data_IF_641812832161
#
_entry.id   IF_641812832161
#
_cell.length_a   1.000
_cell.length_b   1.000
_cell.length_c   1.000
_cell.angle_alpha   90.00
_cell.angle_beta   90.00
_cell.angle_gamma   90.00
#
_symmetry.space_group_name_H-M   'P 1'
#
loop_
_entity.id
_entity.type
_entity.pdbx_description
1 polymer ?
#
# COMPACT_ATOMS: atom_id res chain seq x y z
N UNK A 1 16.79 9.71 -3.13
CA UNK A 1 16.55 8.25 -2.50
C UNK A 1 16.84 7.63 -3.72
N UNK A 2 16.86 6.20 -3.80
CA UNK A 2 16.95 5.60 -4.77
C UNK A 2 15.91 4.62 -5.13
N UNK A 3 15.10 4.49 -3.84
CA UNK A 3 13.82 3.59 -3.63
C UNK A 3 12.82 4.34 -4.29
N UNK A 4 11.68 4.01 -4.53
CA UNK A 4 10.18 4.95 -5.16
C UNK A 4 9.66 4.97 -3.61
N UNK A 5 9.07 5.97 -3.99
CA UNK A 5 8.64 6.31 -2.22
C UNK A 5 6.88 5.64 -2.33
N UNK A 6 6.54 5.14 -3.32
CA UNK A 6 4.40 4.55 -3.18
C UNK A 6 5.28 3.04 -4.12
N UNK A 7 5.19 2.06 -2.86
CA UNK A 7 5.06 0.99 -3.76
C UNK A 7 3.99 0.06 -3.43
N UNK A 8 3.64 -0.72 -4.43
CA UNK A 8 2.89 -1.92 -4.32
C UNK A 8 2.61 -3.33 -4.93
N UNK A 9 2.43 -3.77 -3.88
CA UNK A 9 2.85 -5.43 -4.16
C UNK A 9 1.33 -6.46 -3.96
N UNK A 10 1.27 -7.11 -4.53
CA UNK A 10 -0.21 -8.10 -4.18
C UNK A 10 0.53 -9.39 -4.24
N UNK A 11 -0.47 -10.65 -4.15
CA UNK A 11 -0.22 -11.88 -4.09
C UNK A 11 -0.87 -12.29 -5.06
N UNK A 12 0.13 -13.64 -5.51
CA UNK A 12 -0.31 -14.32 -6.82
C UNK A 12 -1.79 -14.93 -7.29
N UNK A 13 -2.65 -15.05 -5.81
CA UNK A 13 -3.73 -15.10 -5.53
C UNK A 13 -5.34 -14.88 -6.84
N UNK A 14 -5.04 -13.31 -7.07
CA UNK A 14 -5.92 -12.85 -7.97
C UNK A 14 -5.27 -11.59 -8.37
N UNK A 15 -6.04 -11.55 -9.37
CA UNK A 15 -5.79 -9.70 -9.69
C UNK A 15 -6.57 -8.89 -9.21
N UNK A 16 -6.33 -7.41 -8.63
CA UNK A 16 -6.72 -6.42 -8.20
C UNK A 16 -7.58 -6.00 -9.04
N UNK A 17 -9.14 -5.69 -8.58
CA UNK A 17 -9.92 -5.19 -9.68
C UNK A 17 -10.02 -3.47 -9.88
N UNK A 18 -10.20 -3.22 -11.37
CA UNK A 18 -9.29 -1.76 -11.90
C UNK A 18 -8.13 -1.77 -11.67
N UNK A 19 -7.23 -2.46 -11.70
CA UNK A 19 -5.12 -3.16 -11.69
C UNK A 19 -5.00 -1.59 -11.13
N UNK A 20 -4.21 -1.09 -12.29
CA UNK A 20 -3.97 0.44 -12.23
C UNK A 20 -4.28 1.41 -11.87
N UNK A 21 -5.06 1.45 -11.73
CA UNK A 21 -6.01 3.17 -11.36
C UNK A 21 -6.39 2.88 -9.20
N UNK A 22 -6.18 1.33 -9.11
CA UNK A 22 -6.25 1.63 -7.47
C UNK A 22 -5.22 2.42 -6.78
N UNK A 23 -3.84 2.12 -7.45
CA UNK A 23 -3.09 3.30 -6.92
C UNK A 23 -1.45 4.07 -7.94
N UNK A 24 -3.24 5.16 -8.87
CA UNK A 24 -2.71 5.84 -9.47
C UNK A 24 -2.83 7.19 -8.27
N UNK A 25 -2.57 8.54 -9.28
CA UNK A 25 -2.15 9.69 -8.72
C UNK A 25 -3.56 10.28 -8.28
N UNK A 26 -5.08 10.12 -9.07
CA UNK A 26 -6.10 10.79 -9.28
C UNK A 26 -5.73 12.35 -10.05
N UNK A 27 -5.97 13.65 -9.04
CA UNK A 27 -5.85 14.60 -9.74
C UNK A 27 -4.08 15.42 -9.33
N UNK A 28 -3.38 14.55 -8.77
CA UNK A 28 -1.72 14.75 -8.77
C UNK A 28 -1.28 13.97 -9.81
N UNK A 29 0.08 14.69 -9.40
CA UNK A 29 1.13 14.55 -10.29
C UNK A 29 1.16 13.15 -10.91
N UNK A 30 1.99 12.78 -12.15
CA UNK A 30 1.89 11.31 -12.39
C UNK A 30 2.78 10.57 -11.85
N UNK A 31 3.82 11.41 -11.64
CA UNK A 31 5.29 11.00 -10.85
C UNK A 31 5.05 10.60 -9.43
N UNK A 32 3.95 11.08 -8.50
CA UNK A 32 3.55 10.43 -7.78
C UNK A 32 2.61 8.93 -7.65
N UNK A 33 2.78 8.53 -9.13
CA UNK A 33 2.16 6.96 -8.77
C UNK A 33 2.66 5.89 -7.96
N UNK A 34 1.99 5.07 -7.95
CA UNK A 34 2.74 3.63 -7.02
C UNK A 34 3.28 3.07 -8.00
N UNK A 35 4.63 2.56 -7.31
CA UNK A 35 5.24 1.62 -8.52
C UNK A 35 5.01 -0.28 -7.79
N UNK A 36 4.87 -0.97 -9.44
CA UNK A 36 4.20 -2.32 -8.39
C UNK A 36 5.69 -2.68 -8.94
N UNK A 37 5.70 -3.59 -7.85
CA UNK A 37 6.83 -4.88 -7.48
C UNK A 37 5.93 -6.06 -7.89
N UNK A 38 6.91 -6.89 -8.48
CA UNK A 38 6.16 -8.36 -9.14
C UNK A 38 6.18 -9.78 -7.84
N UNK A 39 5.88 -10.35 -7.78
CA UNK A 39 6.13 -11.48 -6.57
C UNK A 39 6.92 -12.46 -7.87
N UNK A 40 8.24 -13.17 -6.91
CA UNK A 40 9.13 -13.95 -7.71
C UNK A 40 10.27 -13.50 -7.32
N UNK A 41 11.08 -14.46 -8.20
CA UNK A 41 12.59 -14.25 -7.92
C UNK A 41 13.13 -12.58 -8.15
N UNK A 42 12.40 -11.98 -9.65
CA UNK A 42 12.78 -10.65 -9.62
C UNK A 42 11.54 -9.69 -9.49
N UNK A 43 11.24 -9.12 -8.65
CA UNK A 43 10.29 -8.34 -8.15
C UNK A 43 10.31 -7.28 -8.99
N UNK A 44 11.00 -6.72 -9.35
CA UNK A 44 11.40 -5.39 -10.50
C UNK A 44 12.14 -5.72 -11.91
N UNK A 45 10.95 -6.55 -12.50
CA UNK A 45 11.50 -6.52 -13.83
C UNK A 45 12.23 -5.43 -15.05
N UNK A 46 13.26 -5.97 -15.60
CA UNK A 46 14.24 -5.21 -16.53
C UNK A 46 14.92 -4.31 -15.23
N UNK A 47 15.52 -4.50 -14.41
CA UNK A 47 16.17 -3.54 -13.60
C UNK A 47 17.46 -3.24 -14.02
N UNK A 48 18.11 -4.90 -14.44
CA UNK A 48 19.48 -4.86 -15.20
C UNK A 48 19.79 -4.12 -16.75
N UNK A 49 20.73 -3.26 -16.70
CA UNK A 49 21.10 -3.37 -18.41
C UNK A 49 20.64 -4.40 -19.06
N UNK A 50 20.23 -4.16 -20.46
CA UNK A 50 20.23 -4.91 -21.49
C UNK A 50 22.01 -4.97 -21.85
N UNK A 51 22.06 -6.68 -21.84
CA UNK A 51 23.01 -7.28 -22.68
C UNK A 51 24.29 -6.27 -23.59
N UNK A 52 25.45 -6.00 -23.03
CA UNK A 52 26.14 -5.13 -24.21
C UNK A 52 26.08 -3.76 -24.17
N UNK A 53 24.97 -3.15 -23.14
CA UNK A 53 24.92 -1.89 -22.36
C UNK A 53 25.94 -1.72 -21.14
N UNK A 54 26.89 -0.98 -20.96
CA UNK A 54 27.55 -0.52 -19.84
C UNK A 54 26.98 0.39 -19.36
N UNK A 55 26.84 0.86 -17.56
CA UNK A 55 26.24 1.64 -17.06
C UNK A 55 26.73 3.45 -17.47
N UNK A 56 28.05 3.39 -17.94
CA UNK A 56 28.56 4.76 -18.90
C UNK A 56 27.60 4.93 -19.83
N UNK A 57 26.79 3.78 -20.67
CA UNK A 57 26.32 4.20 -21.69
C UNK A 57 24.52 4.41 -21.80
N UNK A 58 24.48 3.95 -20.80
CA UNK A 58 23.29 4.02 -20.01
C UNK A 58 22.98 5.38 -19.67
N UNK A 59 23.78 5.95 -18.69
CA UNK A 59 23.74 7.37 -18.26
C UNK A 59 23.66 8.19 -19.28
N UNK A 60 24.47 7.99 -20.32
CA UNK A 60 24.48 8.53 -21.83
C UNK A 60 23.21 9.07 -22.26
N UNK A 61 22.74 7.81 -22.44
CA UNK A 61 21.47 7.78 -23.34
C UNK A 61 20.38 7.90 -22.36
N UNK A 62 19.96 7.92 -20.80
CA UNK A 62 19.27 8.99 -19.95
C UNK A 62 19.38 10.21 -20.12
N UNK A 63 20.82 10.92 -20.34
CA UNK A 63 20.85 12.41 -20.12
C UNK A 63 20.15 12.64 -21.74
N UNK A 64 20.67 12.13 -22.38
CA UNK A 64 20.43 12.61 -24.05
C UNK A 64 18.47 12.82 -23.77
N UNK A 65 18.17 11.56 -23.06
CA UNK A 65 16.79 11.69 -22.93
C UNK A 65 16.10 12.55 -22.39
N UNK A 66 16.85 12.89 -21.28
CA UNK A 66 16.26 13.71 -20.63
C UNK A 66 16.15 15.15 -21.52
N UNK A 67 17.45 15.49 -22.21
CA UNK A 67 17.75 17.04 -22.80
C UNK A 67 16.44 17.16 -23.84
N UNK A 68 16.43 16.22 -24.70
CA UNK A 68 14.99 15.89 -25.89
C UNK A 68 13.80 16.06 -24.92
N UNK A 69 13.36 15.74 -23.48
CA UNK A 69 11.96 15.44 -23.38
C UNK A 69 12.15 16.52 -22.71
N UNK A 70 13.14 17.48 -21.78
CA UNK A 70 12.82 18.86 -21.41
C UNK A 70 12.83 19.86 -22.61
N UNK A 71 13.19 19.86 -23.88
CA UNK A 71 12.85 20.51 -24.57
C UNK A 71 11.77 20.56 -24.88
N UNK A 72 10.92 19.28 -25.05
CA UNK A 72 9.70 19.17 -25.53
C UNK A 72 8.69 19.46 -24.52
N UNK A 73 8.97 19.64 -22.89
CA UNK A 73 8.45 20.14 -21.48
C UNK A 73 7.97 21.32 -21.99
N UNK A 74 9.30 22.39 -22.75
CA UNK A 74 9.11 23.55 -22.28
C UNK A 74 7.80 24.15 -22.74
N UNK A 75 7.51 23.33 -24.38
CA UNK A 75 6.57 23.62 -25.28
C UNK A 75 5.54 23.20 -24.51
N UNK A 76 5.10 22.28 -23.53
CA UNK A 76 4.33 21.68 -23.08
C UNK A 76 3.69 21.15 -21.17
N UNK A 77 4.32 22.29 -21.21
CA UNK A 77 4.49 23.10 -19.91
C UNK A 77 3.08 22.24 -19.04
N UNK A 78 1.55 22.37 -19.21
CA UNK A 78 0.54 21.23 -19.09
C UNK A 78 0.43 19.66 -18.68
N UNK A 79 1.63 18.85 -19.59
CA UNK A 79 1.49 17.98 -19.14
C UNK A 79 2.84 17.24 -18.20
N UNK A 80 1.76 17.08 -16.92
CA UNK A 80 2.59 16.42 -15.83
C UNK A 80 2.81 14.72 -16.16
N UNK A 81 2.55 14.16 -17.52
CA UNK A 81 2.44 12.75 -17.64
C UNK A 81 4.69 12.60 -18.22
N UNK A 82 4.39 13.75 -18.67
CA UNK A 82 6.21 14.06 -19.41
C UNK A 82 7.55 13.97 -18.52
N UNK A 83 7.07 14.94 -17.23
CA UNK A 83 7.93 14.97 -15.91
C UNK A 83 7.98 13.72 -15.19
N UNK A 84 6.57 12.87 -15.46
CA UNK A 84 6.34 11.55 -14.40
C UNK A 84 7.54 10.74 -15.17
N UNK A 85 7.17 10.58 -16.81
CA UNK A 85 8.42 9.71 -17.26
C UNK A 85 9.80 9.86 -17.23
N UNK A 86 10.31 11.01 -17.56
CA UNK A 86 11.48 11.71 -16.77
C UNK A 86 11.99 10.99 -16.05
N UNK A 87 11.47 11.68 -14.76
CA UNK A 87 11.32 10.88 -13.24
C UNK A 87 11.39 9.20 -13.16
N UNK A 88 11.05 8.77 -13.80
CA UNK A 88 10.51 7.38 -13.48
C UNK A 88 11.73 6.88 -14.13
N UNK A 89 12.36 7.20 -15.68
CA UNK A 89 13.82 6.51 -16.04
C UNK A 89 14.86 6.85 -15.11
N UNK A 90 14.93 7.93 -14.59
CA UNK A 90 15.88 8.23 -13.86
C UNK A 90 15.85 7.70 -11.90
N UNK A 91 14.97 7.26 -11.82
CA UNK A 91 14.61 6.30 -10.79
C UNK A 91 14.64 4.85 -11.38
N UNK A 92 14.46 4.13 -12.29
CA UNK A 92 14.77 3.11 -12.49
C UNK A 92 16.31 2.58 -12.69
N UNK A 93 16.87 4.16 -12.96
CA UNK A 93 18.12 3.72 -13.06
C UNK A 93 19.16 3.88 -11.76
N UNK A 94 18.44 4.70 -10.72
CA UNK A 94 19.29 4.71 -9.65
C UNK A 94 18.53 3.47 -8.50
N UNK A 95 17.26 2.81 -8.80
CA UNK A 95 17.00 1.89 -8.26
C UNK A 95 18.02 0.04 -8.36
N UNK A 96 18.90 0.47 -9.52
CA UNK A 96 19.25 -0.94 -10.35
C UNK A 96 20.70 -0.78 -9.28
N UNK A 97 20.89 0.17 -7.99
CA UNK A 97 21.88 -0.03 -6.85
C UNK A 97 21.54 -0.45 -5.76
N UNK A 98 20.32 -0.27 -5.21
CA UNK A 98 19.89 -0.35 -4.13
C UNK A 98 18.67 -1.32 -4.24
N UNK A 99 17.90 -1.47 -5.23
CA UNK A 99 16.69 -2.05 -5.03
C UNK A 99 16.99 -3.87 -5.06
N UNK A 100 17.94 -4.01 -5.75
CA UNK A 100 18.74 -5.27 -5.38
C UNK A 100 19.22 -5.93 -4.00
N UNK A 101 18.90 -5.60 -3.63
CA UNK A 101 19.50 -5.77 -2.01
C UNK A 101 18.20 -5.79 -1.25
N UNK A 102 17.40 -4.06 -1.18
CA UNK A 102 16.59 -4.25 -0.87
C UNK A 102 15.08 -5.32 -0.90
N UNK A 103 14.97 -5.83 -2.33
CA UNK A 103 14.19 -7.01 -2.53
C UNK A 103 14.94 -8.66 -2.33
N UNK A 104 16.24 -8.68 -2.16
CA UNK A 104 17.01 -9.96 -1.62
C UNK A 104 16.51 -10.45 -0.32
N UNK A 105 15.97 -11.11 -0.01
CA UNK A 105 14.57 -12.16 1.05
C UNK A 105 16.02 -13.35 1.20
N UNK A 106 16.91 -13.65 0.55
CA UNK A 106 18.06 -14.62 0.75
C UNK A 106 18.84 -14.02 2.23
N UNK A 107 19.18 -12.55 1.99
CA UNK A 107 20.02 -12.34 3.44
C UNK A 107 18.94 -13.06 4.81
N UNK A 108 17.98 -12.62 4.87
CA UNK A 108 16.92 -12.91 6.18
C UNK A 108 17.35 -14.49 6.66
N UNK A 109 17.53 -13.99 7.93
CA UNK A 109 17.78 -15.48 9.21
C UNK A 109 16.54 -16.50 8.70
N UNK A 110 16.71 -17.79 9.03
CA UNK A 110 15.99 -18.86 8.97
C UNK A 110 14.94 -18.60 10.20
N UNK A 111 15.13 -18.23 11.22
CA UNK A 111 14.34 -17.50 11.89
C UNK A 111 13.39 -16.25 11.41
N UNK A 112 13.67 -15.20 10.83
CA UNK A 112 13.18 -14.18 10.83
C UNK A 112 11.71 -14.95 9.63
N UNK A 113 12.44 -15.33 8.84
CA UNK A 113 11.69 -15.98 7.52
C UNK A 113 10.49 -16.91 8.12
N UNK A 114 10.88 -17.87 9.50
CA UNK A 114 9.78 -18.21 9.88
C UNK A 114 9.03 -17.41 10.45
N UNK A 115 9.33 -16.88 11.40
CA UNK A 115 8.06 -15.76 11.72
C UNK A 115 6.95 -15.17 11.48
N UNK A 116 7.46 -14.62 9.34
CA UNK A 116 6.42 -14.47 8.41
C UNK A 116 5.85 -15.47 7.89
N UNK A 117 6.27 -16.84 8.45
CA UNK A 117 5.71 -18.23 7.87
C UNK A 117 5.83 -18.65 6.23
N UNK A 118 7.11 -18.00 6.09
CA UNK A 118 7.95 -18.38 4.73
C UNK A 118 7.99 -20.02 4.75
N UNK A 119 8.16 -20.75 5.51
CA UNK A 119 8.26 -22.47 5.67
C UNK A 119 6.87 -23.14 5.39
N UNK A 120 6.04 -22.40 5.07
CA UNK A 120 4.38 -23.19 5.01
C UNK A 120 3.94 -22.55 3.59
N UNK A 121 3.30 -23.64 2.98
CA UNK A 121 2.73 -23.50 2.09
C UNK A 121 1.62 -22.30 1.97
N UNK A 122 0.49 -22.48 3.02
CA UNK A 122 -0.46 -21.26 2.49
C UNK A 122 0.25 -20.17 3.20
N UNK A 123 0.69 -19.64 3.83
CA UNK A 123 1.28 -18.13 4.21
C UNK A 123 2.72 -17.59 3.35
N UNK A 124 3.44 -18.46 2.85
CA UNK A 124 5.21 -18.20 2.32
C UNK A 124 4.99 -17.38 0.79
N UNK A 125 3.73 -16.75 -0.09
CA UNK A 125 3.38 -16.40 -0.74
C UNK A 125 3.28 -15.07 0.02
N UNK A 126 2.30 -14.69 1.23
CA UNK A 126 1.34 -13.51 1.98
C UNK A 126 2.77 -12.84 2.77
N UNK A 127 3.83 -13.60 3.17
CA UNK A 127 4.75 -13.69 4.34
C UNK A 127 5.96 -13.29 3.82
N UNK A 128 6.32 -13.35 2.18
CA UNK A 128 7.08 -12.54 1.28
C UNK A 128 7.03 -11.24 0.90
N UNK A 129 5.68 -11.08 1.21
CA UNK A 129 5.29 -9.31 0.90
C UNK A 129 5.30 -8.60 2.59
N UNK A 130 4.78 -9.17 3.00
CA UNK A 130 5.16 -8.89 4.76
C UNK A 130 6.16 -8.48 4.49
N UNK A 131 7.37 -9.58 4.85
CA UNK A 131 8.55 -9.48 5.37
C UNK A 131 9.43 -8.13 4.04
N UNK A 132 9.35 -8.52 2.80
CA UNK A 132 10.03 -7.26 1.93
C UNK A 132 9.28 -6.16 2.24
N UNK A 133 8.15 -5.74 2.61
CA UNK A 133 7.36 -4.49 3.14
C UNK A 133 8.07 -4.02 4.33
N UNK A 134 8.78 -4.67 5.30
CA UNK A 134 9.36 -4.33 6.35
C UNK A 134 11.01 -3.60 5.99
N UNK A 135 11.48 -4.48 4.93
CA UNK A 135 12.86 -4.29 4.24
C UNK A 135 12.56 -2.94 3.78
N UNK A 136 11.96 -2.60 2.70
CA UNK A 136 11.51 -1.17 2.23
C UNK A 136 11.14 -0.72 2.66
N UNK A 137 10.19 -0.55 4.56
CA UNK A 137 10.36 0.97 5.24
C UNK A 137 11.63 0.90 5.77
N UNK A 138 12.25 -0.29 5.85
CA UNK A 138 13.67 0.42 6.55
C UNK A 138 13.96 1.06 5.72
N UNK A 139 14.45 1.08 4.67
CA UNK A 139 15.10 1.58 3.77
C UNK A 139 14.36 2.77 3.23
N UNK A 140 13.68 3.30 3.88
CA UNK A 140 13.09 4.65 3.84
C UNK A 140 11.70 4.68 2.81
N UNK A 141 11.13 3.95 2.04
CA UNK A 141 10.03 3.84 1.70
C UNK A 141 8.85 4.39 2.51
N UNK A 142 8.32 5.29 1.77
CA UNK A 142 7.48 5.63 2.56
C UNK A 142 5.76 5.18 2.73
N UNK A 143 5.81 4.43 1.38
CA UNK A 143 4.03 4.28 1.50
C UNK A 143 4.12 2.76 0.27
N UNK A 144 3.75 1.65 1.35
CA UNK A 144 3.37 0.53 0.74
C UNK A 144 2.22 0.34 1.07
N UNK A 145 1.37 -0.76 -0.29
CA UNK A 145 0.32 -0.90 -0.27
C UNK A 145 0.72 -2.20 -0.12
N UNK A 146 -0.36 -3.69 0.36
CA UNK A 146 -0.34 -4.47 -0.18
C UNK A 146 -1.52 -5.29 -0.08
N UNK A 147 -1.95 -6.16 -1.18
CA UNK A 147 -3.26 -6.85 -1.27
C UNK A 147 -3.22 -8.19 -1.12
N UNK A 148 -4.24 -8.52 -0.61
CA UNK A 148 -3.94 -9.75 -0.15
C UNK A 148 -5.44 -10.49 -0.48
N UNK A 149 -5.87 -11.71 -1.30
CA UNK A 149 -6.89 -12.13 -1.96
C UNK A 149 -7.40 -11.24 -2.88
N UNK A 150 -7.06 -10.08 -3.41
CA UNK A 150 -7.75 -9.11 -4.20
C UNK A 150 -8.63 -10.05 -5.31
N UNK A 151 -9.37 -8.54 -5.77
CA UNK A 151 -10.50 -9.48 -6.76
C UNK A 151 -11.62 -9.89 -5.39
N UNK A 152 -12.43 -11.03 -6.35
CA UNK A 152 -13.21 -11.26 -5.11
C UNK A 152 -12.85 -12.53 -4.55
N UNK A 153 -12.17 -12.94 -4.09
CA UNK A 153 -11.18 -13.70 -3.10
C UNK A 153 -12.29 -13.67 -1.69
N UNK A 154 -12.07 -12.32 -1.22
CA UNK A 154 -12.70 -11.81 0.45
C UNK A 154 -14.10 -11.87 0.05
N UNK A 155 -14.85 -11.73 -1.04
CA UNK A 155 -16.29 -11.93 -1.40
C UNK A 155 -17.10 -13.08 -1.35
N UNK A 156 -17.25 -13.61 -0.74
CA UNK A 156 -18.17 -14.92 -0.27
C UNK A 156 -19.15 -14.66 -0.18
N UNK A 157 -20.20 -14.65 -1.08
CA UNK A 157 -21.91 -14.61 -1.23
C UNK A 157 -22.36 -16.27 -1.34
N UNK A 158 -21.66 -16.97 -0.61
CA UNK A 158 -21.38 -18.39 -0.16
C UNK A 158 -20.46 -18.55 0.28
N UNK A 159 -20.30 -20.14 1.15
CA UNK A 159 -19.76 -20.63 1.78
C UNK A 159 -18.47 -20.03 2.73
N UNK A 160 -19.03 -18.97 3.62
CA UNK A 160 -18.23 -17.53 3.94
C UNK A 160 -17.24 -18.70 5.04
N UNK A 161 -17.51 -19.72 5.71
CA UNK A 161 -16.30 -20.32 6.63
C UNK A 161 -15.33 -21.10 6.35
N UNK A 162 -15.14 -21.55 5.03
CA UNK A 162 -14.32 -21.98 3.97
C UNK A 162 -13.44 -20.96 3.71
N UNK A 163 -14.19 -20.22 2.82
CA UNK A 163 -13.36 -18.94 2.45
C UNK A 163 -12.50 -18.40 3.26
N UNK A 164 -13.24 -17.62 4.34
CA UNK A 164 -12.62 -16.98 5.31
C UNK A 164 -11.21 -17.69 6.19
N UNK A 165 -11.65 -18.95 6.71
CA UNK A 165 -10.58 -19.90 6.78
C UNK A 165 -9.50 -20.14 6.14
N UNK A 166 -9.73 -20.28 5.06
CA UNK A 166 -8.56 -20.45 3.83
C UNK A 166 -7.92 -18.94 3.98
N UNK A 167 -8.28 -17.66 3.79
CA UNK A 167 -7.67 -16.70 3.83
C UNK A 167 -7.20 -16.22 4.76
N UNK A 168 -7.95 -16.31 6.15
CA UNK A 168 -7.26 -15.71 7.40
C UNK A 168 -5.67 -16.72 7.67
N UNK A 169 -6.31 -17.92 7.40
CA UNK A 169 -4.83 -19.27 7.67
C UNK A 169 -3.66 -18.43 6.65
N UNK A 170 -3.87 -17.60 5.66
CA UNK A 170 -3.19 -17.69 4.72
C UNK A 170 -2.13 -16.05 4.83
N UNK A 171 -2.71 -15.17 6.14
CA UNK A 171 -2.33 -13.87 6.38
C UNK A 171 -1.79 -13.54 7.54
N UNK A 172 -2.68 -14.74 8.60
CA UNK A 172 -2.68 -14.05 10.19
C UNK A 172 -1.11 -14.18 10.81
N UNK A 173 -0.29 -15.59 10.06
CA UNK A 173 1.33 -15.12 10.70
C UNK A 173 1.80 -14.34 9.76
N UNK A 174 1.79 -14.21 8.69
CA UNK A 174 2.53 -13.20 8.02
C UNK A 174 2.13 -11.65 8.89
N UNK A 175 1.07 -11.16 8.79
CA UNK A 175 0.39 -9.64 9.57
C UNK A 175 1.29 -9.60 11.12
N UNK A 176 1.12 -10.94 11.80
CA UNK A 176 1.43 -10.90 13.18
C UNK A 176 3.25 -11.32 12.93
N UNK A 177 3.68 -11.59 12.53
CA UNK A 177 5.23 -11.77 11.78
C UNK A 177 5.67 -10.17 11.58
N UNK A 178 5.27 -9.29 10.74
CA UNK A 178 5.43 -8.09 9.95
C UNK A 178 5.24 -7.25 11.47
N UNK A 179 3.89 -7.29 12.37
CA UNK A 179 4.39 -6.10 13.45
C UNK A 179 5.27 -6.42 14.37
N UNK A 180 5.19 -7.48 14.76
CA UNK A 180 6.29 -8.32 15.24
C UNK A 180 7.88 -7.63 15.38
N UNK A 181 8.06 -7.87 13.62
CA UNK A 181 9.26 -7.55 13.89
C UNK A 181 9.74 -6.10 13.55
N UNK A 182 8.46 -5.43 12.89
CA UNK A 182 8.62 -3.75 13.38
C UNK A 182 9.03 -3.44 14.52
N UNK A 183 8.34 -4.26 15.83
CA UNK A 183 8.33 -3.80 17.32
C UNK A 183 10.00 -4.00 17.72
N UNK A 184 10.17 -4.96 17.28
CA UNK A 184 11.40 -5.69 17.61
C UNK A 184 12.20 -4.92 16.89
N UNK A 185 12.27 -4.12 15.93
CA UNK A 185 13.48 -3.31 15.17
C UNK A 185 13.11 -2.08 15.63
N UNK A 186 12.08 -1.58 17.01
CA UNK A 186 11.76 -0.12 16.78
C UNK A 186 11.21 0.61 15.76
N UNK A 187 10.88 0.39 14.63
CA UNK A 187 9.99 0.85 13.36
C UNK A 187 8.97 1.04 13.88
N UNK A 188 8.16 0.37 14.69
CA UNK A 188 6.77 0.21 14.71
C UNK A 188 5.78 2.00 15.27
N UNK A 189 7.05 2.43 16.00
CA UNK A 189 6.40 3.51 16.71
C UNK A 189 6.82 5.14 15.14
N UNK A 190 7.50 4.50 14.21
CA UNK A 190 7.01 5.33 13.15
C UNK A 190 6.42 4.58 12.04
N UNK A 191 6.21 3.96 12.32
CA UNK A 191 5.06 3.13 10.84
C UNK A 191 3.90 2.95 11.07
N UNK A 192 2.92 3.24 10.26
CA UNK A 192 1.73 3.00 10.63
C UNK A 192 1.09 2.01 9.65
N UNK A 193 0.84 0.92 10.23
CA UNK A 193 0.11 -0.35 9.62
C UNK A 193 -1.85 -0.19 10.21
N UNK A 194 -1.94 -0.53 8.75
CA UNK A 194 -3.54 0.11 8.56
C UNK A 194 -4.16 -1.36 7.80
N UNK A 195 -5.19 -2.11 7.96
CA UNK A 195 -5.50 -2.99 7.85
C UNK A 195 -7.26 -2.52 7.46
N UNK A 196 -7.62 -3.30 7.03
CA UNK A 196 -9.35 -3.05 6.04
C UNK A 196 -9.02 -3.53 4.64
N UNK A 197 -10.81 -3.48 4.48
CA UNK A 197 -11.58 -4.16 3.07
C UNK A 197 -12.30 -2.70 2.80
N UNK A 198 -12.76 -2.71 1.79
CA UNK A 198 -13.75 -1.58 1.02
C UNK A 198 -15.12 -1.33 1.54
N UNK A 199 -15.43 -1.86 2.32
CA UNK A 199 -16.69 -1.76 2.93
C UNK A 199 -16.95 -3.70 3.74
N UNK A 200 -17.96 -3.25 4.45
CA UNK A 200 -18.09 -4.38 5.24
C UNK A 200 -19.41 -5.30 4.54
N UNK A 201 -19.44 -6.23 5.36
CA UNK A 201 -20.47 -7.76 5.11
C UNK A 201 -21.47 -7.87 6.40
N UNK A 202 -23.02 -7.83 5.75
CA UNK A 202 -24.44 -8.23 6.26
C UNK A 202 -23.96 -8.80 7.14
N UNK A 203 -24.55 -9.42 8.54
CA UNK A 203 -24.70 -10.37 8.70
C UNK A 203 -25.50 -11.35 8.93
N UNK A 204 -26.28 -11.04 7.33
CA UNK A 204 -27.32 -12.25 6.79
C UNK A 204 -26.71 -12.03 5.20
N UNK A 205 -27.32 -13.57 4.70
CA UNK A 205 -26.96 -13.56 3.03
C UNK A 205 -28.81 -13.87 2.39
N UNK A 206 -28.53 -13.05 1.14
CA UNK A 206 -29.33 -13.57 0.10
C UNK A 206 -29.70 -15.25 -0.43
N UNK A 207 -28.45 -15.41 -0.16
CA UNK A 207 -28.36 -17.20 -0.54
C UNK A 207 -27.55 -17.96 0.30
N UNK A 208 -28.07 -18.12 1.24
CA UNK A 208 -27.85 -18.63 2.89
C UNK A 208 -26.32 -18.41 3.61
N UNK A 209 -25.38 -19.14 2.87
CA UNK A 209 -24.02 -19.49 4.19
C UNK A 209 -23.43 -18.07 3.55
N UNK A 210 -23.06 -17.37 3.04
CA UNK A 210 -22.17 -16.16 2.30
C UNK A 210 -23.08 -14.76 3.35
N UNK A 211 -22.03 -13.56 2.95
CA UNK A 211 -22.40 -12.31 2.98
C UNK A 211 -22.90 -11.55 1.92
N UNK A 212 -23.43 -10.79 2.06
CA UNK A 212 -23.59 -9.37 1.19
C UNK A 212 -23.04 -8.11 1.58
N UNK A 213 -22.94 -6.65 0.42
CA UNK A 213 -21.85 -5.69 0.88
C UNK A 213 -22.50 -4.83 1.95
N UNK A 214 -22.08 -4.50 2.52
CA UNK A 214 -22.70 -3.35 3.64
C UNK A 214 -21.35 -2.55 4.01
N UNK A 215 -22.13 -0.77 3.24
CA UNK A 215 -21.03 -0.05 3.17
C UNK A 215 -21.26 1.00 4.71
N UNK A 216 -22.32 0.65 5.08
CA UNK A 216 -22.76 1.16 6.99
C UNK A 216 -22.21 0.95 7.85
N UNK A 217 -21.80 -0.02 7.89
CA UNK A 217 -20.85 -0.41 9.28
C UNK A 217 -19.67 -1.93 9.18
N UNK A 218 -18.57 -1.41 9.97
CA UNK A 218 -17.47 -2.44 8.91
C UNK A 218 -16.36 -1.95 10.18
N UNK A 219 -15.09 -2.79 10.18
CA UNK A 219 -14.55 -2.65 10.80
C UNK A 219 -12.79 -2.45 9.93
N UNK A 220 -12.07 -0.96 10.67
CA UNK A 220 -10.62 -1.53 10.44
C UNK A 220 -9.81 -1.38 11.50
N UNK A 221 -8.57 -1.95 11.29
CA UNK A 221 -7.57 -1.33 12.61
C UNK A 221 -6.29 -1.19 11.81
N UNK A 222 -5.45 -0.71 12.86
CA UNK A 222 -4.61 0.20 13.21
C UNK A 222 -3.44 -0.08 13.65
N UNK A 223 -2.27 -0.01 13.91
CA UNK A 223 -1.38 -0.10 14.48
C UNK A 223 0.09 0.66 14.02
N UNK A 224 0.70 1.44 15.56
CA UNK A 224 1.87 1.19 15.34
C UNK A 224 1.94 3.21 14.75
N UNK A 225 2.59 3.90 14.82
CA UNK A 225 2.75 5.36 14.16
C UNK A 225 2.30 6.77 14.74
N UNK A 226 1.65 5.81 15.81
CA UNK A 226 1.24 7.39 17.20
C UNK A 226 -0.29 7.08 16.79
N UNK A 227 -0.46 5.63 16.79
CA UNK A 227 -1.95 5.04 17.28
C UNK A 227 -2.04 4.77 18.58
N UNK A 228 -3.35 5.22 19.36
CA UNK A 228 -3.30 4.58 20.58
C UNK A 228 -3.56 2.81 20.95
N UNK A 229 -3.01 1.97 20.66
CA UNK A 229 -3.27 0.45 20.84
C UNK A 229 -4.16 0.27 21.87
N UNK A 230 -4.55 -1.06 21.93
CA UNK A 230 -5.74 -1.68 22.99
C UNK A 230 -7.22 -1.30 23.30
N UNK A 231 -7.12 -0.72 22.43
CA UNK A 231 -8.68 -0.08 22.02
C UNK A 231 -9.51 -0.18 20.75
N UNK A 232 -10.89 -0.27 21.77
CA UNK A 232 -11.85 -0.76 20.05
C UNK A 232 -13.07 0.90 20.12
N UNK A 233 -13.07 1.27 19.47
CA UNK A 233 -13.92 2.68 18.97
C UNK A 233 -15.27 2.18 18.13
N UNK A 234 -16.11 2.56 18.67
CA UNK A 234 -16.92 2.63 17.95
C UNK A 234 -18.01 1.11 17.82
N UNK A 235 -19.51 0.95 17.43
CA UNK A 235 -20.20 -0.26 17.45
C UNK A 235 -21.17 0.22 16.78
N UNK A 236 -21.32 -1.05 16.28
CA UNK A 236 -22.76 -1.31 15.26
C UNK A 236 -24.07 -1.74 15.88
N UNK A 237 -25.19 -1.50 15.31
CA UNK A 237 -26.54 -1.65 16.24
C UNK A 237 -26.31 -3.22 16.43
N UNK A 238 -27.23 -3.68 17.28
CA UNK A 238 -28.11 -5.12 17.11
C UNK A 238 -27.62 -6.11 16.60
N UNK A 239 -28.00 -5.91 15.29
CA UNK A 239 -27.77 -6.75 14.02
C UNK A 239 -26.68 -6.77 13.11
N UNK A 240 -25.69 -5.81 13.29
CA UNK A 240 -24.48 -5.61 12.73
C UNK A 240 -24.73 -4.86 11.26
N UNK A 241 -25.46 -4.20 11.68
CA UNK A 241 -26.00 -3.72 10.46
C UNK A 241 -25.24 -2.17 9.89
N UNK A 242 -25.45 -1.25 10.74
CA UNK A 242 -25.12 -0.37 10.63
C UNK A 242 -24.27 0.38 12.17
N UNK A 243 -23.14 1.14 11.57
CA UNK A 243 -22.59 2.10 12.40
C UNK A 243 -23.40 2.61 13.58
N UNK A 244 -23.45 2.74 14.41
CA UNK A 244 -24.47 3.70 15.36
C UNK A 244 -23.63 4.85 17.19
N UNK A 245 -22.42 4.21 17.40
CA UNK A 245 -21.76 4.50 18.26
C UNK A 245 -20.41 4.62 17.72
N UNK A 246 -19.72 6.12 17.83
CA UNK A 246 -18.37 7.18 17.42
C UNK A 246 -17.83 6.55 15.90
N UNK A 247 -19.23 6.95 15.21
CA UNK A 247 -19.19 6.57 13.90
C UNK A 247 -18.18 7.69 13.01
N UNK A 248 -17.67 7.08 11.95
CA UNK A 248 -16.30 7.33 11.45
C UNK A 248 -16.50 7.31 10.04
N UNK A 249 -16.73 7.88 8.93
CA UNK A 249 -15.94 8.45 7.94
C UNK A 249 -14.98 8.10 7.09
N UNK A 250 -14.64 7.17 6.01
CA UNK A 250 -13.78 6.79 5.44
C UNK A 250 -12.84 8.14 5.28
N UNK A 251 -13.23 9.23 5.00
CA UNK A 251 -13.07 10.74 5.06
C UNK A 251 -12.00 10.83 6.32
N UNK A 252 -12.81 10.32 7.30
CA UNK A 252 -11.91 10.60 9.01
C UNK A 252 -10.67 9.97 8.84
N UNK A 253 -10.87 8.67 8.43
CA UNK A 253 -9.81 8.02 8.45
C UNK A 253 -8.13 7.93 7.25
N UNK A 254 -8.78 8.70 6.64
CA UNK A 254 -7.66 10.21 5.47
C UNK A 254 -7.12 10.91 6.05
N UNK A 255 -8.20 11.35 6.67
CA UNK A 255 -7.84 12.86 7.81
C UNK A 255 -7.11 12.49 9.12
N UNK A 256 -6.93 11.13 9.62
CA UNK A 256 -5.99 10.78 10.81
C UNK A 256 -4.87 10.65 10.08
N UNK A 257 -4.69 9.60 9.22
CA UNK A 257 -4.19 8.61 8.49
C UNK A 257 -2.71 10.31 7.66
N UNK A 258 -3.36 11.21 7.51
CA UNK A 258 -2.39 12.42 7.17
C UNK A 258 -1.68 13.20 7.94
N UNK A 259 -2.42 13.04 9.38
CA UNK A 259 -2.65 14.04 10.58
C UNK A 259 -0.94 12.99 11.02
N UNK A 260 -0.91 11.09 11.30
CA UNK A 260 -0.29 10.49 11.64
C UNK A 260 1.53 10.51 11.03
N UNK A 261 0.68 11.28 9.49
CA UNK A 261 2.19 11.80 8.80
C UNK A 261 2.46 13.42 9.03
N UNK A 262 1.98 14.10 9.83
CA UNK A 262 2.59 14.98 10.12
C UNK A 262 1.98 16.39 8.70
N UNK A 263 0.95 15.74 8.52
CA UNK A 263 0.36 16.63 7.02
C UNK A 263 -1.13 16.98 7.51
N UNK A 264 -1.44 18.14 7.47
CA UNK A 264 -2.61 19.16 7.40
C UNK A 264 -2.99 19.31 6.60
N UNK A 265 -4.24 18.24 6.12
CA UNK A 265 -4.89 18.19 5.06
C UNK A 265 -5.87 19.38 5.14
N UNK A 266 -5.95 20.43 5.48
CA UNK A 266 -6.48 21.77 4.94
C UNK A 266 -5.56 22.53 4.35
N UNK A 267 -4.18 22.23 4.52
CA UNK A 267 -3.30 22.90 4.19
C UNK A 267 -3.05 22.18 2.55
N UNK A 268 -2.96 20.97 2.56
CA UNK A 268 -2.53 19.73 1.39
C UNK A 268 -3.20 20.15 0.42
N UNK A 269 -2.84 21.55 -0.37
CA UNK A 269 -3.98 21.57 -1.46
C UNK A 269 -3.39 21.55 -2.95
N UNK A 270 -3.57 20.96 -3.78
CA UNK A 270 -2.94 20.89 -5.44
C UNK A 270 -4.08 21.49 -6.45
N UNK A 271 -3.61 22.42 -6.82
CA UNK A 271 -4.24 22.89 -8.12
C UNK A 271 -4.32 22.49 -9.27
N UNK A 272 -5.74 21.99 -9.53
CA UNK A 272 -6.16 20.74 -10.34
C UNK A 272 -7.29 21.63 -11.53
N UNK A 273 -6.95 21.61 -13.00
CA UNK A 273 -8.02 22.29 -13.69
C UNK A 273 -8.23 23.89 -13.08
N UNK A 274 -7.49 24.14 -12.58
CA UNK A 274 -7.98 25.88 -11.71
C UNK A 274 -8.51 25.97 -10.42
N UNK A 275 -8.81 24.39 -10.38
CA UNK A 275 -9.40 24.22 -8.52
C UNK A 275 -8.00 23.63 -7.86
N UNK A 276 -8.33 24.47 -6.67
CA UNK A 276 -7.90 23.52 -5.23
C UNK A 276 -8.45 22.57 -4.72
N UNK A 277 -7.97 21.30 -5.13
CA UNK A 277 -8.23 20.33 -4.58
C UNK A 277 -7.73 19.59 -3.01
N UNK A 278 -8.05 18.87 -2.50
CA UNK A 278 -7.51 18.45 -1.14
C UNK A 278 -7.41 16.71 -1.31
N UNK A 279 -7.02 16.12 -0.67
CA UNK A 279 -6.65 14.49 -0.31
C UNK A 279 -7.96 14.04 0.03
N UNK A 280 -8.76 14.90 0.77
CA UNK A 280 -9.96 14.14 1.82
C UNK A 280 -11.41 15.21 1.21
N UNK A 281 -10.83 15.41 -0.12
CA UNK A 281 -11.84 16.66 -0.73
C UNK A 281 -12.22 17.62 0.13
N UNK A 282 -13.70 17.70 0.85
CA UNK A 282 -13.85 18.98 1.46
C UNK A 282 -14.06 18.21 3.21
N UNK A 283 -14.19 16.53 3.27
CA UNK A 283 -14.41 16.16 4.10
C UNK A 283 -13.59 15.32 4.89
N UNK A 284 -13.91 14.85 6.06
CA UNK A 284 -13.26 14.08 7.53
C UNK A 284 -12.52 15.26 8.17
N UNK A 285 -12.88 14.84 9.29
CA UNK A 285 -11.97 15.02 10.22
C UNK A 285 -11.13 14.04 11.23
N UNK A 286 -10.22 14.79 11.92
CA UNK A 286 -9.48 14.33 12.25
C UNK A 286 -9.66 13.59 13.73
N UNK A 287 -9.56 12.64 13.94
CA UNK A 287 -9.94 11.38 15.16
C UNK A 287 -9.15 11.28 16.54
N UNK A 288 -9.48 12.29 17.28
CA UNK A 288 -8.04 12.45 18.59
C UNK A 288 -8.22 11.39 19.24
N UNK A 289 -9.20 10.36 19.17
CA UNK A 289 -9.18 9.40 20.12
C UNK A 289 -8.56 7.98 19.87
N UNK A 290 -8.27 8.20 18.39
CA UNK A 290 -7.53 7.21 17.68
C UNK A 290 -6.12 7.62 18.09
N UNK A 291 -5.29 8.87 18.51
CA UNK A 291 -3.76 8.87 18.17
C UNK A 291 -3.34 8.84 19.99
N UNK A 292 -2.09 8.68 20.37
CA UNK A 292 -1.81 8.72 21.41
C UNK A 292 -1.12 10.44 21.26
N UNK A 293 -1.42 11.42 22.46
CA UNK A 293 -1.20 12.84 22.61
C UNK A 293 0.68 12.64 22.92
#
# INVERSE_FOLDING_TARGET
>A
RNLPSFVVMQDNRSSVVNGPRNWGTGFMPAVYQGIRLQEGKQPIPNLNNPEGVTDARQREKLSYLKSLNQGYARQHARQTELDARIASYELAFRMQSEAPEAVDLSQETAATRKLYGMDQQETSSFGRLCLMSRRLVERGVRFVQLYHGAGSKWDAHSGIEKNHTQHCKAMDLPVAGLIRDLKQRGLLDETLVVWGGEFGRTPMSEKGDGRDHNPTGFTMWMAGGGVKGGQTIGATDELGLRAIEDRMHVHDLHATILHLLGLDRMKLTYEYNGRPERPTVNEGEFQAKLVTG
#
